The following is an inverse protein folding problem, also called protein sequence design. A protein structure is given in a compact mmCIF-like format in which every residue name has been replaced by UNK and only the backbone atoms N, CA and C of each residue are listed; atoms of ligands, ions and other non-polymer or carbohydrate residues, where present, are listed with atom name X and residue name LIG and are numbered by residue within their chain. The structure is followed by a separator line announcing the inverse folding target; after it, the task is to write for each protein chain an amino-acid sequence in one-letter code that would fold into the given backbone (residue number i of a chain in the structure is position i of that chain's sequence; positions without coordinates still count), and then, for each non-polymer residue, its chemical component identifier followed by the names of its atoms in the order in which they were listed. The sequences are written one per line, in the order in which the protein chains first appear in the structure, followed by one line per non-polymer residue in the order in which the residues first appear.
data_IF_779099667619
#
_entry.id   IF_779099667619
#
_cell.length_a   1.000
_cell.length_b   1.000
_cell.length_c   1.000
_cell.angle_alpha   90.00
_cell.angle_beta   90.00
_cell.angle_gamma   90.00
#
_symmetry.space_group_name_H-M   'P 1'
#
loop_
_entity.id
_entity.type
_entity.pdbx_description
1 polymer ?
#
# COMPACT_ATOMS: atom_id res chain seq x y z
N UNK A 1 -19.10 -28.46 -30.24
CA UNK A 1 -17.58 -28.58 -29.75
C UNK A 1 -16.72 -27.69 -30.07
N UNK A 2 -16.47 -27.46 -28.49
CA UNK A 2 -15.38 -26.02 -28.47
C UNK A 2 -15.27 -26.03 -27.08
N UNK A 3 -14.20 -25.28 -26.25
CA UNK A 3 -14.04 -24.77 -24.92
C UNK A 3 -15.73 -24.37 -24.54
N UNK A 4 -15.19 -24.79 -23.01
CA UNK A 4 -16.42 -24.44 -22.35
C UNK A 4 -16.16 -22.80 -22.13
N UNK A 5 -17.18 -22.20 -21.24
CA UNK A 5 -17.23 -20.95 -20.60
C UNK A 5 -16.10 -20.33 -19.67
N UNK A 6 -15.91 -21.56 -19.07
CA UNK A 6 -14.88 -21.69 -18.05
C UNK A 6 -13.32 -21.96 -18.50
N UNK A 7 -12.98 -23.13 -19.59
CA UNK A 7 -11.66 -23.29 -19.91
C UNK A 7 -11.47 -21.94 -20.82
N UNK A 8 -12.56 -21.22 -21.71
CA UNK A 8 -12.15 -20.22 -22.68
C UNK A 8 -11.82 -18.91 -21.26
N UNK A 9 -12.34 -18.25 -20.31
CA UNK A 9 -11.86 -17.76 -18.89
C UNK A 9 -10.77 -17.90 -18.82
N UNK A 10 -10.50 -19.04 -18.36
CA UNK A 10 -8.77 -19.62 -17.74
C UNK A 10 -8.14 -19.15 -18.98
N UNK A 11 -7.94 -19.66 -20.37
CA UNK A 11 -7.28 -19.33 -21.39
C UNK A 11 -6.75 -17.35 -21.89
N UNK A 12 -7.69 -16.87 -21.20
CA UNK A 12 -7.92 -15.55 -21.52
C UNK A 12 -7.28 -14.95 -20.33
N UNK A 13 -7.30 -15.47 -18.79
CA UNK A 13 -6.68 -15.03 -18.00
C UNK A 13 -5.12 -15.72 -17.82
N UNK A 14 -4.82 -17.08 -18.39
CA UNK A 14 -3.16 -16.68 -18.42
C UNK A 14 -3.29 -16.19 -19.72
N UNK A 15 -2.94 -15.65 -20.64
CA UNK A 15 -2.70 -14.71 -21.73
C UNK A 15 -2.74 -13.49 -21.47
N UNK A 16 -3.89 -13.17 -20.78
CA UNK A 16 -3.76 -11.21 -20.07
C UNK A 16 -4.37 -11.53 -19.56
N UNK A 17 -4.06 -11.54 -17.49
CA UNK A 17 -4.28 -11.63 -16.36
C UNK A 17 -5.45 -10.25 -15.97
N UNK A 18 -4.83 -9.74 -16.16
CA UNK A 18 -5.61 -8.09 -16.26
C UNK A 18 -6.88 -7.54 -17.24
N UNK A 19 -7.16 -8.97 -17.70
CA UNK A 19 -8.51 -8.51 -18.93
C UNK A 19 -9.61 -8.85 -18.20
N UNK A 20 -10.58 -8.32 -18.04
CA UNK A 20 -11.85 -8.50 -17.07
C UNK A 20 -12.60 -8.83 -18.21
N UNK A 21 -13.61 -10.31 -17.71
CA UNK A 21 -14.28 -10.78 -18.33
C UNK A 21 -15.13 -10.93 -17.47
N UNK A 22 -16.28 -10.82 -18.05
CA UNK A 22 -18.25 -10.87 -17.86
C UNK A 22 -18.18 -12.25 -18.62
N UNK A 23 -19.18 -13.07 -17.45
CA UNK A 23 -19.57 -14.50 -17.85
C UNK A 23 -21.15 -13.87 -17.93
N UNK A 24 -21.32 -14.40 -18.89
CA UNK A 24 -23.25 -14.88 -19.32
C UNK A 24 -23.73 -16.33 -19.83
N UNK A 25 -24.49 -16.82 -18.73
CA UNK A 25 -24.87 -17.85 -18.32
C UNK A 25 -26.46 -18.67 -18.68
N UNK A 26 -26.77 -19.39 -18.39
CA UNK A 26 -28.13 -19.73 -18.22
C UNK A 26 -28.28 -20.62 -17.20
N UNK A 27 -27.00 -20.80 -16.72
CA UNK A 27 -26.99 -22.19 -15.06
C UNK A 27 -26.73 -21.42 -13.78
N UNK A 28 -27.66 -21.61 -13.21
CA UNK A 28 -27.96 -20.86 -11.55
C UNK A 28 -27.13 -21.44 -10.90
N UNK A 29 -26.23 -22.68 -11.54
CA UNK A 29 -25.43 -24.10 -10.58
C UNK A 29 -24.69 -22.93 -9.73
N UNK A 30 -24.53 -23.44 -8.43
CA UNK A 30 -23.86 -22.49 -6.94
C UNK A 30 -22.19 -22.87 -7.39
N UNK A 31 -21.78 -23.99 -8.13
CA UNK A 31 -20.54 -24.87 -7.89
C UNK A 31 -19.78 -23.82 -9.56
N UNK A 32 -20.75 -23.74 -10.73
CA UNK A 32 -20.45 -23.07 -11.74
C UNK A 32 -19.73 -21.75 -11.34
N UNK A 33 -20.79 -20.87 -10.43
CA UNK A 33 -20.51 -19.58 -10.46
C UNK A 33 -19.05 -19.61 -8.97
N UNK A 34 -19.12 -20.39 -8.26
CA UNK A 34 -18.43 -20.50 -7.35
C UNK A 34 -16.86 -20.87 -8.16
N UNK A 35 -16.59 -21.28 -9.38
CA UNK A 35 -15.55 -21.71 -9.98
C UNK A 35 -15.12 -20.28 -11.26
N UNK A 36 -16.48 -19.71 -11.66
CA UNK A 36 -16.48 -18.86 -12.35
C UNK A 36 -15.69 -17.41 -11.40
N UNK A 37 -16.01 -17.45 -10.06
CA UNK A 37 -15.84 -16.19 -8.63
C UNK A 37 -14.10 -16.55 -8.64
N UNK A 38 -13.38 -18.10 -8.80
CA UNK A 38 -12.32 -18.48 -8.14
C UNK A 38 -11.45 -17.86 -9.12
N UNK A 39 -11.95 -18.22 -10.53
CA UNK A 39 -11.22 -17.81 -11.50
C UNK A 39 -11.24 -16.07 -11.73
N UNK A 40 -11.76 -15.12 -10.47
CA UNK A 40 -11.08 -13.56 -11.03
C UNK A 40 -11.96 -13.10 -12.06
N UNK A 41 -13.55 -13.49 -12.33
CA UNK A 41 -14.40 -13.00 -13.22
C UNK A 41 -14.32 -11.43 -13.11
N UNK A 42 -14.84 -10.29 -13.49
CA UNK A 42 -14.78 -9.51 -13.21
C UNK A 42 -16.73 -9.05 -12.59
N UNK A 43 -17.97 -10.08 -13.83
CA UNK A 43 -18.97 -10.25 -13.41
C UNK A 43 -19.66 -11.30 -13.46
N UNK A 44 -20.72 -11.52 -13.55
CA UNK A 44 -21.70 -12.72 -13.63
C UNK A 44 -23.01 -12.62 -13.94
N UNK A 45 -23.41 -12.60 -15.19
CA UNK A 45 -24.60 -11.96 -15.51
C UNK A 45 -25.60 -13.85 -16.29
N UNK A 46 -26.82 -13.76 -15.42
CA UNK A 46 -28.05 -14.78 -15.64
C UNK A 46 -28.38 -14.77 -16.85
N UNK A 47 -28.57 -15.38 -17.80
CA UNK A 47 -29.87 -15.40 -19.18
C UNK A 47 -31.13 -15.42 -18.45
N UNK A 48 -32.32 -15.24 -18.96
CA UNK A 48 -31.86 -13.49 -19.58
C UNK A 48 -31.53 -12.31 -19.63
N UNK A 49 -30.40 -11.94 -20.06
CA UNK A 49 -30.01 -10.86 -19.29
C UNK A 49 -30.29 -9.51 -19.73
N UNK A 50 -30.84 -8.67 -19.08
CA UNK A 50 -31.69 -7.54 -18.99
C UNK A 50 -30.51 -5.99 -19.47
N UNK A 51 -30.71 -5.44 -20.43
CA UNK A 51 -29.90 -4.43 -21.03
C UNK A 51 -28.90 -3.83 -20.27
N UNK A 52 -29.98 -3.23 -19.15
CA UNK A 52 -29.21 -2.67 -17.71
C UNK A 52 -28.43 -2.89 -17.07
N UNK A 53 -28.42 -4.64 -17.30
CA UNK A 53 -27.14 -5.01 -16.49
C UNK A 53 -26.10 -5.80 -16.86
N UNK A 54 -25.98 -5.14 -18.26
CA UNK A 54 -25.44 -5.07 -19.25
C UNK A 54 -24.46 -3.94 -18.90
N UNK A 55 -25.21 -2.94 -19.28
CA UNK A 55 -24.92 -1.66 -19.28
C UNK A 55 -24.32 -1.60 -17.82
N UNK A 56 -24.94 -1.78 -16.79
CA UNK A 56 -24.17 -1.78 -14.78
C UNK A 56 -22.69 -2.38 -15.45
N UNK A 57 -22.57 -3.83 -15.35
CA UNK A 57 -21.93 -4.22 -15.63
C UNK A 57 -19.85 -3.38 -16.21
N UNK A 58 -21.00 -3.68 -17.88
CA UNK A 58 -19.67 -2.59 -18.20
C UNK A 58 -19.26 -1.14 -18.06
N UNK A 59 -20.47 -0.70 -17.07
CA UNK A 59 -19.66 1.00 -16.22
C UNK A 59 -18.87 0.86 -15.38
N UNK A 60 -19.51 -0.52 -14.58
CA UNK A 60 -18.46 -0.74 -13.48
C UNK A 60 -16.99 -1.31 -13.50
N UNK A 61 -17.19 -2.03 -15.02
CA UNK A 61 -15.84 -2.43 -15.13
C UNK A 61 -14.61 -1.65 -16.11
N UNK A 62 -15.17 -0.63 -16.61
CA UNK A 62 -14.57 0.11 -17.54
C UNK A 62 -14.56 1.72 -16.85
N UNK A 63 -15.34 2.29 -16.53
CA UNK A 63 -15.34 3.03 -15.31
C UNK A 63 -14.99 3.30 -13.95
N UNK A 64 -14.19 1.59 -13.50
CA UNK A 64 -14.08 1.27 -12.09
C UNK A 64 -12.65 2.43 -11.71
N UNK A 65 -11.86 2.50 -12.68
CA UNK A 65 -10.71 2.75 -12.48
C UNK A 65 -10.28 4.23 -12.41
N UNK A 66 -11.15 5.06 -13.20
CA UNK A 66 -11.71 5.94 -13.19
C UNK A 66 -11.95 6.63 -12.13
N UNK A 67 -13.29 6.09 -11.72
CA UNK A 67 -14.01 6.33 -10.32
C UNK A 67 -12.84 6.30 -9.04
N UNK A 68 -11.89 4.77 -8.50
CA UNK A 68 -11.25 5.22 -8.31
C UNK A 68 -10.02 5.88 -8.40
N UNK A 69 -9.67 6.69 -9.37
CA UNK A 69 -8.52 7.16 -9.56
C UNK A 69 -9.13 8.97 -8.76
N UNK A 70 -10.90 9.23 -9.43
CA UNK A 70 -10.87 10.34 -9.31
C UNK A 70 -10.97 10.70 -7.51
N UNK A 71 -11.83 9.47 -7.02
CA UNK A 71 -11.70 9.67 -5.77
C UNK A 71 -10.37 9.47 -5.03
N UNK A 72 -9.30 9.21 -5.16
CA UNK A 72 -7.79 9.14 -4.90
C UNK A 72 -7.17 10.14 -4.68
N UNK A 73 -7.59 10.87 -5.84
CA UNK A 73 -7.46 12.13 -6.47
C UNK A 73 -7.76 13.16 -5.52
N UNK A 74 -9.10 13.19 -5.51
CA UNK A 74 -9.91 14.12 -4.49
C UNK A 74 -9.34 14.01 -2.86
N UNK A 75 -9.18 12.81 -2.37
CA UNK A 75 -9.13 12.52 -1.17
C UNK A 75 -7.18 13.37 -1.23
N UNK A 76 -6.32 12.55 -1.67
CA UNK A 76 -4.72 13.43 -1.67
C UNK A 76 -5.31 15.02 -1.91
N UNK A 77 -6.36 15.68 -2.83
CA UNK A 77 -6.11 17.12 -2.70
C UNK A 77 -7.07 17.34 -1.23
N UNK A 78 -7.92 16.80 -0.78
CA UNK A 78 -7.79 17.45 0.75
C UNK A 78 -6.53 17.14 1.83
N UNK A 79 -5.92 15.74 1.91
CA UNK A 79 -4.68 16.03 2.62
C UNK A 79 -3.69 16.69 2.60
N UNK A 80 -3.74 17.00 1.08
CA UNK A 80 -2.18 18.09 0.95
C UNK A 80 -2.48 18.60 1.50
N UNK A 81 -3.21 20.01 2.15
CA UNK A 81 -2.70 21.24 2.68
C UNK A 81 -2.38 20.91 4.19
N UNK A 82 -3.44 19.97 4.47
CA UNK A 82 -2.95 18.98 5.92
C UNK A 82 -1.75 18.60 6.51
N UNK A 83 -0.92 17.86 5.25
CA UNK A 83 0.27 17.15 5.44
C UNK A 83 1.34 18.42 4.67
N UNK A 84 0.99 19.17 4.14
CA UNK A 84 2.10 20.69 4.33
C UNK A 84 1.96 21.10 5.26
N UNK A 85 0.58 21.71 6.00
CA UNK A 85 0.91 22.32 7.25
C UNK A 85 1.90 21.44 8.54
N UNK A 86 1.55 20.46 8.36
CA UNK A 86 2.38 19.26 9.18
C UNK A 86 3.89 18.77 9.43
N UNK A 87 4.20 19.03 7.84
CA UNK A 87 5.81 19.44 7.24
C UNK A 87 6.29 20.91 8.11
N UNK A 88 5.79 21.97 7.94
CA UNK A 88 6.13 22.99 8.30
C UNK A 88 6.21 22.87 10.22
N UNK A 89 5.39 22.64 10.39
CA UNK A 89 5.38 22.47 12.31
C UNK A 89 5.80 21.72 13.00
N UNK A 90 6.29 20.41 12.33
CA UNK A 90 7.30 19.64 12.57
C UNK A 90 8.25 19.87 13.47
N UNK A 91 8.60 19.31 14.60
CA UNK A 91 9.27 19.46 15.62
C UNK A 91 10.06 18.39 16.20
N UNK A 92 9.56 17.02 16.08
CA UNK A 92 9.92 15.50 16.99
C UNK A 92 10.09 15.02 16.28
N UNK A 93 10.90 13.61 15.97
CA UNK A 93 11.30 12.58 14.92
C UNK A 93 9.56 11.58 14.60
N UNK A 94 8.35 11.34 15.50
CA UNK A 94 7.48 11.03 16.09
C UNK A 94 6.80 11.94 14.65
N UNK A 95 6.71 13.28 14.39
CA UNK A 95 5.90 13.60 13.44
C UNK A 95 6.76 13.91 12.37
N UNK A 96 8.34 13.44 12.30
CA UNK A 96 8.64 13.23 10.52
C UNK A 96 8.21 11.82 10.41
N UNK A 97 8.65 10.76 11.21
CA UNK A 97 7.99 9.61 11.21
C UNK A 97 6.52 9.28 10.41
N UNK A 98 5.42 10.08 10.55
CA UNK A 98 4.24 9.82 10.30
C UNK A 98 4.00 10.61 8.92
N UNK A 99 4.29 11.91 8.74
CA UNK A 99 4.51 12.68 7.44
C UNK A 99 4.97 11.31 6.82
N UNK A 100 6.26 10.85 6.98
CA UNK A 100 6.60 9.97 5.97
C UNK A 100 5.92 8.73 5.52
N UNK A 101 5.22 8.09 6.31
CA UNK A 101 4.44 6.80 6.18
C UNK A 101 2.88 7.57 5.28
N UNK A 102 2.95 8.45 5.57
CA UNK A 102 1.34 9.23 5.00
C UNK A 102 2.12 9.83 3.64
N UNK A 103 2.77 10.34 3.30
CA UNK A 103 3.51 10.52 1.99
C UNK A 103 3.72 8.81 1.31
N UNK A 104 4.65 8.04 1.65
CA UNK A 104 4.34 6.77 1.08
C UNK A 104 3.50 6.11 0.83
N UNK A 105 1.99 6.20 2.12
CA UNK A 105 0.89 5.91 1.23
C UNK A 105 0.97 6.37 -0.02
N UNK A 106 0.13 7.82 0.23
CA UNK A 106 0.11 8.44 -1.11
C UNK A 106 1.03 8.21 -1.72
N UNK A 107 2.19 7.68 -2.48
CA UNK A 107 2.77 6.99 -3.36
C UNK A 107 2.34 5.78 -4.02
N UNK A 108 1.97 5.00 -3.43
CA UNK A 108 1.44 3.78 -3.45
C UNK A 108 0.22 3.59 -4.26
N UNK A 109 -0.79 5.34 -3.73
CA UNK A 109 -1.99 4.81 -4.36
C UNK A 109 -2.17 5.72 -5.61
N UNK A 110 -1.48 6.39 -5.47
CA UNK A 110 -1.42 7.18 -6.73
C UNK A 110 -0.59 6.73 -7.68
N UNK A 111 0.46 5.87 -7.32
CA UNK A 111 1.29 5.04 -8.55
C UNK A 111 0.39 4.32 -9.39
N UNK A 112 -0.64 3.82 -9.21
CA UNK A 112 -1.58 2.75 -9.55
C UNK A 112 -2.40 3.97 -10.85
N UNK A 113 -2.33 5.03 -10.62
CA UNK A 113 -3.12 6.20 -11.91
C UNK A 113 -2.26 7.49 -12.23
N UNK A 114 -2.65 7.40 -13.54
CA UNK A 114 -1.68 8.34 -14.51
C UNK A 114 -2.53 9.61 -13.90
N UNK A 115 -2.20 10.29 -12.84
CA UNK A 115 -2.76 11.43 -11.88
C UNK A 115 -1.73 12.61 -12.39
N UNK A 116 -2.03 13.64 -12.11
CA UNK A 116 -1.36 15.11 -12.10
C UNK A 116 -0.86 15.01 -10.90
N UNK A 117 -1.71 14.45 -10.14
CA UNK A 117 -1.48 14.92 -8.84
C UNK A 117 0.05 14.04 -8.02
N UNK A 118 0.59 13.22 -8.59
CA UNK A 118 2.09 13.05 -8.72
C UNK A 118 3.19 13.76 -8.56
N UNK A 119 2.71 14.61 -9.72
CA UNK A 119 3.40 15.62 -9.71
C UNK A 119 4.19 16.60 -8.52
N UNK A 120 2.46 17.37 -7.81
CA UNK A 120 2.05 17.41 -6.29
C UNK A 120 2.78 16.85 -4.90
N UNK A 121 2.62 15.36 -5.43
CA UNK A 121 3.29 14.82 -4.26
C UNK A 121 4.65 14.55 -4.51
N UNK A 122 5.28 15.04 -5.23
CA UNK A 122 6.82 14.64 -5.92
C UNK A 122 7.32 16.25 -5.19
N UNK A 123 6.64 16.88 -5.17
CA UNK A 123 7.32 18.47 -4.99
C UNK A 123 7.38 18.62 -3.26
N UNK A 124 6.05 17.66 -2.47
CA UNK A 124 5.85 17.71 -1.11
C UNK A 124 7.06 16.84 -0.58
N UNK A 125 7.03 15.77 -1.42
CA UNK A 125 8.29 14.79 -0.70
C UNK A 125 9.47 16.11 -0.95
N UNK A 126 9.67 15.97 -1.45
CA UNK A 126 11.34 17.42 -1.66
C UNK A 126 11.03 17.84 -0.46
N UNK A 127 10.06 19.45 -0.89
CA UNK A 127 9.76 20.18 1.17
C UNK A 127 10.20 19.30 2.14
N UNK A 128 9.32 17.74 2.55
CA UNK A 128 9.23 16.83 3.73
C UNK A 128 11.00 16.81 3.45
N UNK A 129 11.88 16.20 2.30
CA UNK A 129 12.83 15.94 3.22
C UNK A 129 14.05 16.89 3.41
N UNK A 130 13.90 17.85 2.86
CA UNK A 130 14.46 19.66 2.93
C UNK A 130 14.24 19.81 4.47
N UNK A 131 13.25 19.56 4.79
CA UNK A 131 12.49 20.10 6.52
C UNK A 131 13.21 18.85 7.11
N UNK A 132 13.22 17.58 6.97
CA UNK A 132 12.95 16.45 7.82
C UNK A 132 15.20 16.83 7.84
N UNK A 133 15.89 16.94 6.86
CA UNK A 133 17.54 17.56 6.61
C UNK A 133 17.48 17.87 7.37
N UNK A 134 17.03 18.94 7.83
CA UNK A 134 17.75 19.97 8.58
C UNK A 134 17.30 20.21 10.13
N UNK A 135 16.20 18.93 10.37
CA UNK A 135 15.94 18.71 11.72
C UNK A 135 16.68 17.89 12.02
N UNK A 136 16.90 16.57 11.35
CA UNK A 136 18.39 15.79 11.51
C UNK A 136 19.66 16.67 11.88
N UNK A 137 20.09 17.37 11.44
CA UNK A 137 21.18 18.05 11.39
C UNK A 137 21.07 18.88 12.61
N UNK A 138 20.34 19.75 13.26
CA UNK A 138 20.09 20.13 14.26
C UNK A 138 20.27 19.33 15.18
N UNK A 139 19.86 18.07 15.55
CA UNK A 139 19.40 16.91 16.84
C UNK A 139 20.23 15.87 16.49
N UNK A 140 21.47 15.70 15.21
CA UNK A 140 21.90 14.31 15.30
C UNK A 140 22.79 14.55 16.25
N UNK A 141 24.07 15.36 16.94
CA UNK A 141 24.74 15.07 17.91
C UNK A 141 24.31 14.79 19.25
N UNK A 142 22.82 15.44 19.26
CA UNK A 142 22.59 15.27 20.77
C UNK A 142 21.80 13.98 20.88
N UNK A 143 21.58 13.42 19.48
CA UNK A 143 21.09 11.68 19.62
C UNK A 143 22.60 11.05 19.97
N UNK A 144 23.48 11.27 19.40
CA UNK A 144 24.73 10.58 19.37
C UNK A 144 25.31 10.38 20.33
N UNK A 145 25.06 11.73 21.50
CA UNK A 145 25.74 12.14 22.98
C UNK A 145 25.06 10.80 23.66
N UNK A 146 23.30 11.10 23.66
CA UNK A 146 22.78 10.12 24.69
C UNK A 146 22.82 8.56 24.17
N UNK A 147 23.07 8.20 22.90
CA UNK A 147 23.42 6.69 23.07
C UNK A 147 24.17 6.06 24.08
N UNK A 148 25.05 6.69 24.88
CA UNK A 148 25.63 6.30 25.83
C UNK A 148 25.25 6.23 27.35
N UNK A 149 24.09 6.83 27.41
CA UNK A 149 22.97 6.94 28.64
C UNK A 149 22.34 5.65 28.16
N UNK A 150 21.90 5.27 29.32
CA UNK A 150 21.25 4.15 29.41
C UNK A 150 19.34 3.96 29.18
N UNK A 151 19.21 5.08 29.53
CA UNK A 151 17.75 5.33 29.55
C UNK A 151 17.09 5.58 28.38
N UNK A 152 16.06 5.23 28.03
CA UNK A 152 15.40 4.86 26.76
C UNK A 152 14.57 6.33 27.17
N UNK A 153 14.87 6.97 26.40
CA UNK A 153 14.29 8.73 26.86
C UNK A 153 13.63 8.57 25.32
N UNK A 154 12.19 8.94 25.42
CA UNK A 154 11.22 9.06 24.04
C UNK A 154 11.75 10.06 23.19
N UNK A 155 12.88 10.73 24.13
CA UNK A 155 13.35 12.19 23.30
C UNK A 155 14.16 12.10 21.52
N UNK A 156 14.44 10.89 21.71
CA UNK A 156 15.32 10.22 20.59
C UNK A 156 14.75 9.62 19.66
N UNK A 157 15.09 8.64 18.10
CA UNK A 157 14.79 8.17 17.50
C UNK A 157 15.78 6.42 17.73
N UNK A 158 15.29 5.82 17.79
CA UNK A 158 15.69 4.30 17.95
C UNK A 158 16.98 4.37 16.99
N UNK A 159 18.27 4.39 17.17
CA UNK A 159 19.12 4.29 16.27
C UNK A 159 19.63 3.01 16.06
N UNK A 160 20.76 2.39 14.86
CA UNK A 160 21.03 1.39 14.56
C UNK A 160 21.60 0.70 15.48
N UNK A 161 22.59 1.47 16.62
CA UNK A 161 22.95 0.81 17.80
C UNK A 161 21.88 0.65 18.72
N UNK A 162 20.77 0.95 18.70
CA UNK A 162 19.82 0.39 19.40
C UNK A 162 19.29 -0.45 19.64
N UNK A 163 19.03 -0.79 18.14
CA UNK A 163 17.88 -1.92 17.83
C UNK A 163 18.11 -3.32 18.89
N UNK A 164 19.31 -3.96 18.56
CA UNK A 164 19.97 -5.44 19.39
C UNK A 164 19.50 -4.62 20.78
N UNK A 165 19.42 -4.05 21.86
CA UNK A 165 19.10 -3.28 23.21
C UNK A 165 17.56 -3.41 23.14
N UNK A 166 17.04 -2.78 22.34
CA UNK A 166 15.29 -2.27 22.52
C UNK A 166 14.92 -3.13 21.61
N UNK A 167 15.25 -4.14 20.85
CA UNK A 167 14.11 -4.85 19.68
C UNK A 167 14.59 -6.29 20.28
N UNK A 168 15.70 -6.73 20.52
CA UNK A 168 15.84 -8.19 19.95
C UNK A 168 16.30 -8.96 22.12
N UNK A 169 16.67 -8.05 22.44
CA UNK A 169 17.53 -8.49 24.26
C UNK A 169 16.13 -8.90 25.09
N UNK A 170 15.04 -8.02 24.54
CA UNK A 170 14.00 -7.95 25.39
C UNK A 170 12.86 -9.52 25.44
N UNK A 171 13.53 -10.05 24.12
CA UNK A 171 12.22 -11.45 23.40
C UNK A 171 13.15 -12.49 24.39
N UNK A 172 14.35 -12.57 23.97
CA UNK A 172 15.43 -13.44 24.03
C UNK A 172 15.70 -13.71 25.92
N UNK A 173 15.49 -12.41 26.54
CA UNK A 173 15.45 -12.98 27.97
C UNK A 173 14.15 -13.44 28.67
N UNK A 174 13.21 -13.15 27.60
CA UNK A 174 11.89 -13.93 27.73
C UNK A 174 12.01 -15.16 27.45
N UNK A 175 13.06 -15.82 27.18
CA UNK A 175 13.77 -16.84 26.64
C UNK A 175 12.40 -17.76 25.04
N UNK A 176 12.18 -16.51 24.37
CA UNK A 176 11.42 -16.70 22.96
C UNK A 176 12.73 -17.10 22.05
N UNK A 177 12.16 -17.10 21.00
CA UNK A 177 13.17 -17.45 20.00
C UNK A 177 13.01 -16.60 18.86
N UNK A 178 14.23 -15.93 18.13
CA UNK A 178 14.40 -14.26 17.60
C UNK A 178 15.00 -14.71 16.53
N UNK A 179 14.38 -14.56 14.95
CA UNK A 179 14.92 -14.59 13.99
C UNK A 179 15.28 -13.03 13.33
N UNK A 180 16.47 -12.92 13.34
CA UNK A 180 16.74 -11.48 12.58
C UNK A 180 17.03 -11.60 11.45
N UNK A 181 16.32 -11.10 10.51
CA UNK A 181 16.56 -10.71 9.19
C UNK A 181 17.13 -9.45 8.39
N UNK A 182 18.24 -9.21 8.12
CA UNK A 182 18.84 -7.85 7.95
C UNK A 182 18.81 -7.98 5.90
N UNK A 183 17.62 -6.87 5.64
CA UNK A 183 17.63 -7.01 4.02
C UNK A 183 18.40 -5.29 3.80
N UNK A 184 19.34 -5.45 3.20
CA UNK A 184 20.21 -4.28 2.85
C UNK A 184 19.14 -3.04 1.19
N UNK A 185 19.49 -2.19 1.72
CA UNK A 185 18.72 -1.05 0.81
C UNK A 185 16.75 -1.00 0.71
N UNK A 186 16.44 -1.92 1.37
CA UNK A 186 15.20 -2.55 1.57
C UNK A 186 14.19 -0.98 2.38
N UNK A 187 13.51 -0.10 1.75
CA UNK A 187 12.61 0.77 2.14
C UNK A 187 11.57 0.48 2.46
N UNK A 188 10.94 1.47 2.99
CA UNK A 188 9.54 1.45 3.60
C UNK A 188 8.56 1.10 2.66
N UNK A 189 8.32 1.96 1.52
CA UNK A 189 7.42 1.65 0.62
C UNK A 189 7.54 -0.07 -0.16
N UNK A 190 8.81 -0.78 0.02
CA UNK A 190 8.93 -1.87 -0.50
C UNK A 190 8.13 -2.70 0.32
N UNK A 191 8.56 -2.36 1.96
CA UNK A 191 7.63 -3.46 2.96
C UNK A 191 6.35 -3.16 2.92
N UNK A 192 5.51 -2.11 2.44
CA UNK A 192 4.65 -1.71 2.69
C UNK A 192 3.70 -2.49 1.57
N UNK A 193 4.59 -2.79 0.39
CA UNK A 193 3.73 -3.72 -0.88
C UNK A 193 3.99 -5.00 -0.39
N UNK A 194 4.94 -5.71 0.30
CA UNK A 194 5.48 -7.53 0.22
C UNK A 194 5.22 -7.56 2.17
N UNK A 195 4.78 -6.64 2.88
CA UNK A 195 4.22 -6.96 4.55
C UNK A 195 3.18 -8.20 4.40
N UNK A 196 2.19 -8.17 3.51
CA UNK A 196 0.82 -8.66 3.77
C UNK A 196 1.20 -10.19 3.00
N UNK A 197 2.16 -10.51 2.66
CA UNK A 197 2.67 -11.55 1.66
C UNK A 197 3.42 -12.44 2.52
N UNK A 198 4.41 -11.58 3.10
CA UNK A 198 5.34 -11.61 4.25
C UNK A 198 4.19 -12.60 5.85
N UNK A 199 3.14 -11.70 5.99
CA UNK A 199 2.36 -12.16 7.42
C UNK A 199 1.70 -13.19 6.91
N UNK A 200 1.23 -13.81 5.88
CA UNK A 200 0.92 -14.73 5.45
C UNK A 200 1.49 -15.99 5.99
N UNK A 201 3.34 -15.90 5.87
CA UNK A 201 3.99 -16.98 5.74
C UNK A 201 4.42 -17.06 7.26
N UNK A 202 4.55 -16.27 8.10
CA UNK A 202 4.73 -16.00 9.32
C UNK A 202 4.20 -16.12 10.69
#
# INVERSE_FOLDING_TARGET
PGLSGLETLQQIKDIQPSTPVVMCTKSEEEDIMNQAIGSKIADYLIKPVNPNQILLSLKKNIHQKEIVSEVTQSSYQQEYQQLAMQIMDSRSWKDWMEIYRRLVKWELELSSTNSPMTEMLQMQKEDANQGFAKYVAKNYLDWMQQLASLEQNDQRPCMSPDVFKTKIFPHLNQGEKVFLIVIDNFRYDQWKVLAHDIADLF
#
